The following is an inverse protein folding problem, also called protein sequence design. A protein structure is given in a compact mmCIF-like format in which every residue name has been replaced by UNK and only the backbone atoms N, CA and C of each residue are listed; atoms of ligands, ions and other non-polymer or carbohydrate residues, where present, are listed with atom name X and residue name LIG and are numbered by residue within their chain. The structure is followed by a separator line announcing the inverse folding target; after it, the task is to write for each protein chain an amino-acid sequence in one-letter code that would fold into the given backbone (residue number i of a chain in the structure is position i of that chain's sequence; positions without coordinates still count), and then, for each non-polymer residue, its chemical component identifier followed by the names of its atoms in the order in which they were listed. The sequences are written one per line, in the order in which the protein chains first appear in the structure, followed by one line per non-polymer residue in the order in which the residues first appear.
data_IF_340490647163
#
_entry.id   IF_340490647163
#
_cell.length_a   1.000
_cell.length_b   1.000
_cell.length_c   1.000
_cell.angle_alpha   90.00
_cell.angle_beta   90.00
_cell.angle_gamma   90.00
#
_symmetry.space_group_name_H-M   'P 1'
#
loop_
_entity.id
_entity.type
_entity.pdbx_description
1 polymer ?
#
# COMPACT_ATOMS: atom_id res chain seq x y z
N UNK A 1 16.20 11.83 9.51
CA UNK A 1 16.97 10.88 9.29
C UNK A 1 16.15 10.34 7.91
N UNK A 2 17.33 11.08 7.18
CA UNK A 2 16.84 10.42 5.73
C UNK A 2 17.77 9.08 5.13
N UNK A 3 16.64 7.99 4.82
CA UNK A 3 17.23 6.71 5.04
C UNK A 3 17.53 6.29 3.42
N UNK A 4 18.58 6.63 2.91
CA UNK A 4 19.38 6.02 1.87
C UNK A 4 19.41 4.89 1.24
N UNK A 5 17.73 3.93 1.37
CA UNK A 5 17.44 2.34 1.23
C UNK A 5 16.84 2.56 -0.51
N UNK A 6 16.65 1.60 -0.99
CA UNK A 6 15.86 1.13 -2.50
C UNK A 6 14.32 1.64 -1.45
N UNK A 7 13.39 2.22 -2.30
CA UNK A 7 11.82 2.20 -1.70
C UNK A 7 11.82 0.40 -1.93
N UNK A 8 10.96 -0.20 -0.70
CA UNK A 8 10.63 -1.62 -0.18
C UNK A 8 9.14 -1.39 -0.74
N UNK A 9 8.68 -2.69 -0.92
CA UNK A 9 7.33 -3.28 -0.85
C UNK A 9 6.67 -2.70 -0.12
N UNK A 10 6.90 -2.38 0.86
CA UNK A 10 5.88 -2.02 2.63
C UNK A 10 5.84 -0.75 2.20
N UNK A 11 6.95 0.39 1.50
CA UNK A 11 6.84 1.37 1.55
C UNK A 11 5.66 2.09 0.72
N UNK A 12 5.40 1.72 -0.40
CA UNK A 12 4.83 1.52 -1.46
C UNK A 12 3.35 1.58 -1.56
N UNK A 13 2.73 3.08 -1.69
CA UNK A 13 1.29 3.36 -1.77
C UNK A 13 0.50 1.81 -1.72
N UNK A 14 -0.82 1.91 -1.58
CA UNK A 14 -2.10 0.70 -1.74
C UNK A 14 -2.84 1.59 -2.64
N UNK A 15 -3.07 0.94 -3.74
CA UNK A 15 -3.57 2.08 -4.58
C UNK A 15 -5.12 1.72 -4.66
N UNK A 16 -5.83 2.88 -5.21
CA UNK A 16 -7.35 3.79 -4.60
C UNK A 16 -8.79 2.57 -5.02
N UNK A 17 -8.00 1.90 -6.39
CA UNK A 17 -9.10 1.63 -6.88
C UNK A 17 -8.34 -0.53 -7.05
N UNK A 18 -8.18 -0.81 -5.79
CA UNK A 18 -7.88 -1.97 -5.49
C UNK A 18 -8.52 -3.01 -5.44
N UNK A 19 -8.66 -4.10 -5.89
CA UNK A 19 -9.54 -5.44 -6.03
C UNK A 19 -9.39 -6.39 -4.80
N UNK A 20 -10.15 -6.74 -4.59
CA UNK A 20 -10.47 -7.73 -3.87
C UNK A 20 -9.71 -9.51 -4.86
N UNK A 21 -9.21 -9.61 -4.47
CA UNK A 21 -8.48 -11.17 -4.58
C UNK A 21 -8.57 -12.37 -4.28
N UNK A 22 -8.27 -13.85 -4.60
CA UNK A 22 -8.34 -14.79 -3.71
C UNK A 22 -7.60 -14.53 -2.32
N UNK A 23 -6.84 -14.18 -2.77
CA UNK A 23 -5.08 -14.07 -1.49
C UNK A 23 -6.23 -13.52 -0.22
N UNK A 24 -7.19 -12.57 -0.04
CA UNK A 24 -7.91 -12.00 0.32
C UNK A 24 -8.45 -13.22 1.84
N UNK A 25 -8.81 -12.99 3.05
CA UNK A 25 -9.09 -13.54 4.08
C UNK A 25 -10.63 -13.52 4.01
N UNK A 26 -11.47 -14.65 4.43
CA UNK A 26 -13.29 -14.08 4.56
C UNK A 26 -13.47 -12.68 5.07
N UNK A 27 -13.09 -12.46 6.39
CA UNK A 27 -13.25 -11.56 7.16
C UNK A 27 -12.70 -10.09 6.68
N UNK A 28 -11.55 -10.41 5.26
CA UNK A 28 -11.34 -9.40 4.66
C UNK A 28 -12.10 -9.17 3.68
N UNK A 29 -12.90 -9.91 3.08
CA UNK A 29 -14.11 -10.08 2.04
C UNK A 29 -15.05 -9.45 2.69
N UNK A 30 -15.80 -9.79 3.87
CA UNK A 30 -16.32 -9.37 4.37
C UNK A 30 -16.75 -7.91 4.49
N UNK A 31 -15.42 -7.06 5.29
CA UNK A 31 -14.75 -5.84 5.44
C UNK A 31 -15.01 -5.24 4.17
N UNK A 32 -14.61 -5.92 3.15
CA UNK A 32 -14.51 -4.99 1.91
C UNK A 32 -15.85 -4.76 1.15
N UNK A 33 -17.30 -5.74 1.43
CA UNK A 33 -17.94 -5.64 1.23
C UNK A 33 -18.55 -4.90 1.75
N UNK A 34 -18.56 -3.96 2.90
CA UNK A 34 -18.90 -2.82 3.85
C UNK A 34 -18.00 -1.56 3.54
N UNK A 35 -16.86 -1.38 3.87
CA UNK A 35 -16.02 -0.38 3.85
C UNK A 35 -15.21 -0.01 2.15
N UNK A 36 -15.15 -1.03 1.37
CA UNK A 36 -14.39 -1.01 -0.01
C UNK A 36 -13.42 -1.78 0.42
N UNK A 37 -12.77 -2.52 -0.85
CA UNK A 37 -11.37 -2.97 -0.60
C UNK A 37 -9.96 -2.08 -0.22
N UNK A 38 -10.61 -0.91 -0.94
CA UNK A 38 -9.03 -0.05 -0.39
C UNK A 38 -8.74 0.40 1.16
N UNK A 39 -10.20 1.21 1.70
CA UNK A 39 -10.31 1.05 2.57
C UNK A 39 -9.71 0.31 4.12
N UNK A 40 -10.66 -1.19 3.63
CA UNK A 40 -10.01 -2.83 4.11
C UNK A 40 -8.54 -2.44 4.25
N UNK A 41 -7.69 -2.75 3.19
CA UNK A 41 -6.29 -2.51 3.17
C UNK A 41 -5.71 -1.47 3.59
N UNK A 42 -5.85 -0.41 4.05
CA UNK A 42 -5.46 0.58 5.37
C UNK A 42 -5.98 -0.16 6.52
N UNK A 43 -7.03 -0.85 6.75
CA UNK A 43 -7.31 -1.14 8.29
C UNK A 43 -6.26 -2.20 8.62
N UNK A 44 -6.25 -2.81 7.91
CA UNK A 44 -5.07 -4.35 7.80
C UNK A 44 -3.70 -3.56 8.02
N UNK A 45 -3.23 -2.89 7.04
CA UNK A 45 -1.81 -2.28 7.15
C UNK A 45 -1.81 -1.47 8.37
N UNK A 46 -3.03 -0.82 8.79
CA UNK A 46 -2.01 -0.11 9.69
C UNK A 46 -2.46 -0.88 11.65
N UNK A 47 -3.59 -1.91 11.15
CA UNK A 47 -4.24 -2.36 12.52
C UNK A 47 -4.20 -3.57 12.39
N UNK A 48 -3.37 -4.77 11.24
CA UNK A 48 -3.07 -6.09 11.48
C UNK A 48 -2.42 -6.58 12.92
N UNK A 49 -3.25 -7.55 13.17
CA UNK A 49 -2.84 -8.55 14.32
C UNK A 49 -2.88 -8.18 15.37
N UNK A 50 -4.19 -6.95 15.51
CA UNK A 50 -4.33 -6.23 16.80
C UNK A 50 -6.10 -6.91 17.16
N UNK A 51 -6.46 -7.03 18.06
CA UNK A 51 -7.81 -6.78 18.57
C UNK A 51 -7.97 -5.34 19.00
N UNK A 52 -9.09 -4.54 18.24
CA UNK A 52 -9.72 -3.86 18.61
C UNK A 52 -10.78 -3.68 18.74
N UNK A 53 -11.05 -2.65 20.06
CA UNK A 53 -12.78 -2.31 20.28
C UNK A 53 -13.39 -1.59 19.50
N UNK A 54 -14.53 -1.79 18.27
CA UNK A 54 -15.19 -0.88 17.45
C UNK A 54 -16.66 -0.37 18.20
N UNK A 55 -16.33 1.17 18.76
CA UNK A 55 -17.30 1.82 19.22
C UNK A 55 -18.57 1.57 18.56
N UNK A 56 -19.56 1.82 19.61
CA UNK A 56 -21.14 2.16 18.75
C UNK A 56 -21.13 3.48 18.22
N UNK A 57 -20.54 4.51 18.76
CA UNK A 57 -20.15 6.06 17.75
C UNK A 57 -18.77 6.03 16.96
N UNK A 58 -18.80 6.65 16.29
CA UNK A 58 -17.53 6.57 15.00
C UNK A 58 -16.69 8.24 15.90
N UNK A 59 -17.76 8.65 16.58
CA UNK A 59 -17.07 10.20 17.05
C UNK A 59 -15.24 9.77 17.25
N UNK A 60 -14.11 10.01 16.62
CA UNK A 60 -12.82 10.05 17.23
C UNK A 60 -12.44 8.85 17.85
N UNK A 61 -12.30 7.82 16.85
CA UNK A 61 -11.39 6.60 17.03
C UNK A 61 -9.71 6.48 16.37
N UNK A 62 -9.42 5.49 16.48
CA UNK A 62 -8.09 5.17 15.33
C UNK A 62 -8.53 4.40 13.83
N UNK A 63 -9.94 3.86 14.16
CA UNK A 63 -10.47 3.63 12.96
C UNK A 63 -10.60 5.15 12.13
N UNK A 64 -11.08 6.17 12.68
CA UNK A 64 -11.70 7.29 11.67
C UNK A 64 -10.60 7.82 10.79
N UNK A 65 -9.22 7.88 12.12
CA UNK A 65 -7.95 8.17 11.22
C UNK A 65 -7.11 7.10 10.24
N UNK A 66 -7.48 6.52 10.21
CA UNK A 66 -7.56 5.39 9.11
C UNK A 66 -8.42 5.14 7.78
N UNK A 67 -9.61 5.01 7.94
CA UNK A 67 -10.59 4.92 6.79
C UNK A 67 -10.91 6.05 6.61
N UNK A 68 -11.12 7.38 7.13
CA UNK A 68 -12.38 8.43 7.76
C UNK A 68 -13.33 7.96 8.19
N UNK A 69 -14.00 9.32 8.41
CA UNK A 69 -15.51 9.50 9.25
C UNK A 69 -16.43 8.53 8.40
N UNK A 70 -16.86 8.43 7.34
CA UNK A 70 -18.02 7.85 6.88
C UNK A 70 -17.24 6.18 6.86
N UNK A 71 -16.16 5.29 6.63
CA UNK A 71 -15.57 4.01 6.78
C UNK A 71 -16.12 3.82 8.70
N UNK A 72 -15.86 4.69 9.18
CA UNK A 72 -15.58 4.36 10.60
C UNK A 72 -16.91 4.41 10.69
N UNK A 73 -18.19 5.34 10.76
CA UNK A 73 -19.29 5.19 10.80
C UNK A 73 -20.01 4.23 10.34
N UNK A 74 -19.37 3.40 8.92
CA UNK A 74 -20.22 2.15 8.16
C UNK A 74 -19.77 0.57 9.35
N UNK A 75 -18.18 0.94 9.81
CA UNK A 75 -17.64 0.06 10.82
C UNK A 75 -18.17 -0.21 11.99
N UNK A 76 -18.93 0.74 12.48
CA UNK A 76 -19.75 1.46 14.15
C UNK A 76 -21.23 1.06 13.81
N UNK A 77 -21.58 0.90 12.95
CA UNK A 77 -22.85 0.36 12.60
C UNK A 77 -23.11 -1.11 12.57
N UNK A 78 -22.13 -1.74 11.97
CA UNK A 78 -21.80 -3.06 11.34
C UNK A 78 -21.30 -4.00 12.45
N UNK A 79 -20.53 -3.42 13.16
CA UNK A 79 -19.71 -4.20 14.21
C UNK A 79 -19.69 -3.46 15.46
N UNK A 80 -20.37 -2.55 15.81
CA UNK A 80 -19.94 -1.37 17.06
C UNK A 80 -20.60 -2.43 18.45
N UNK A 81 -20.18 -1.88 19.48
CA UNK A 81 -20.15 -2.83 20.44
C UNK A 81 -19.37 -4.35 20.82
N UNK A 82 -18.34 -4.44 19.97
CA UNK A 82 -17.75 -5.55 19.63
C UNK A 82 -16.18 -5.44 19.42
N UNK A 83 -15.19 -5.95 19.83
CA UNK A 83 -13.97 -6.80 19.88
C UNK A 83 -13.59 -7.36 18.42
N UNK A 84 -12.90 -6.85 17.74
CA UNK A 84 -12.70 -7.43 16.01
C UNK A 84 -11.00 -8.28 16.39
N UNK A 85 -10.42 -8.86 15.81
CA UNK A 85 -9.30 -9.42 15.79
C UNK A 85 -9.41 -9.24 14.18
N UNK A 86 -8.25 -8.56 13.61
CA UNK A 86 -8.00 -7.61 12.76
C UNK A 86 -7.34 -8.23 12.07
N UNK A 87 -7.51 -9.14 10.59
CA UNK A 87 -6.26 -10.38 10.05
C UNK A 87 -4.94 -9.48 9.62
N UNK A 88 -4.37 -10.35 9.46
CA UNK A 88 -2.72 -9.31 9.07
C UNK A 88 -2.55 -8.91 7.07
N UNK A 89 -3.22 -10.05 7.04
CA UNK A 89 -2.86 -10.03 5.49
C UNK A 89 -2.18 -9.65 4.21
N UNK A 90 -0.84 -9.76 4.79
CA UNK A 90 0.51 -9.46 4.31
C UNK A 90 0.36 -10.18 3.01
N UNK A 91 -0.23 -10.96 2.64
CA UNK A 91 -0.25 -11.55 0.83
C UNK A 91 -0.99 -10.16 -0.11
N UNK A 92 -2.33 -10.34 0.56
CA UNK A 92 -2.67 -8.83 -0.13
C UNK A 92 -2.47 -7.74 0.16
N UNK A 93 -1.79 -7.37 0.85
CA UNK A 93 -0.88 -6.04 1.13
C UNK A 93 -0.12 -5.80 -0.24
N UNK A 94 0.85 -7.06 0.07
CA UNK A 94 1.86 -7.12 -1.25
C UNK A 94 1.07 -7.16 -2.46
N UNK A 95 0.27 -7.94 -2.88
CA UNK A 95 -0.27 -8.25 -4.07
C UNK A 95 -0.63 -6.08 -4.58
N UNK A 96 -1.33 -5.83 -3.32
CA UNK A 96 -2.15 -4.50 -3.76
C UNK A 96 -0.92 -3.77 -4.09
N UNK A 97 0.19 -3.45 -3.28
CA UNK A 97 1.46 -2.37 -3.59
C UNK A 97 2.19 -2.68 -5.02
N UNK A 98 2.28 -3.94 -5.12
CA UNK A 98 2.81 -4.53 -6.13
C UNK A 98 1.95 -4.34 -7.62
N UNK A 99 1.02 -4.26 -7.64
CA UNK A 99 -0.30 -3.87 -8.66
C UNK A 99 0.46 -2.50 -9.48
N UNK A 100 0.66 -1.50 -8.40
CA UNK A 100 0.79 -0.18 -9.07
C UNK A 100 1.95 -0.18 -9.85
N UNK A 101 3.14 -0.54 -9.25
CA UNK A 101 4.69 -1.02 -9.83
C UNK A 101 4.52 -2.08 -11.36
N UNK A 102 3.28 -2.61 -11.46
CA UNK A 102 3.49 -3.85 -12.92
C UNK A 102 2.31 -3.30 -13.67
N UNK A 103 1.56 -2.36 -13.48
CA UNK A 103 0.95 -1.18 -14.56
C UNK A 103 1.71 -0.24 -14.79
N UNK A 104 3.03 0.79 -14.22
CA UNK A 104 3.75 1.53 -14.47
C UNK A 104 5.09 0.57 -15.22
N UNK A 105 4.97 -0.60 -15.25
CA UNK A 105 6.23 -1.57 -16.51
C UNK A 105 5.20 -1.92 -17.55
N UNK A 106 3.61 -1.85 -17.63
CA UNK A 106 3.35 -1.95 -18.87
C UNK A 106 3.26 -0.88 -19.55
N UNK A 107 2.64 -0.08 -19.31
CA UNK A 107 2.53 1.98 -19.58
C UNK A 107 4.49 1.95 -20.07
N UNK A 108 5.50 1.52 -19.77
CA UNK A 108 6.45 1.65 -20.30
C UNK A 108 7.15 2.64 -19.52
N UNK A 109 6.75 3.09 -18.05
CA UNK A 109 7.14 4.04 -17.63
C UNK A 109 7.98 3.75 -16.81
N UNK A 110 8.57 2.14 -16.11
CA UNK A 110 9.14 1.96 -15.97
C UNK A 110 9.60 0.47 -16.40
N UNK A 111 10.97 0.16 -16.07
CA UNK A 111 11.86 -1.70 -16.53
C UNK A 111 11.73 -2.27 -15.56
N UNK A 112 11.36 -3.77 -15.68
CA UNK A 112 11.46 -4.77 -14.96
C UNK A 112 12.60 -4.89 -14.36
N UNK A 113 13.70 -4.29 -14.89
CA UNK A 113 15.35 -3.98 -13.91
C UNK A 113 15.12 -3.24 -12.92
N UNK A 114 14.22 -2.27 -12.84
CA UNK A 114 14.32 -1.31 -12.20
C UNK A 114 13.40 -1.77 -10.93
N UNK A 115 12.54 -2.35 -11.08
CA UNK A 115 11.68 -2.72 -11.08
C UNK A 115 11.87 -3.76 -9.49
N UNK A 116 12.51 -4.57 -9.83
CA UNK A 116 13.12 -6.09 -9.64
C UNK A 116 13.72 -5.45 -7.63
N UNK A 117 14.69 -4.64 -7.31
CA UNK A 117 15.15 -4.31 -6.36
C UNK A 117 14.12 -3.82 -5.79
N UNK A 118 13.07 -3.29 -5.91
CA UNK A 118 11.79 -2.28 -5.04
C UNK A 118 11.34 -3.38 -4.62
N UNK A 119 10.55 -4.47 -5.33
CA UNK A 119 9.96 -5.38 -4.95
C UNK A 119 10.24 -6.68 -4.15
N UNK A 120 11.66 -6.85 -4.29
CA UNK A 120 12.71 -7.46 -3.80
C UNK A 120 12.39 -9.58 -4.35
N UNK A 121 11.88 -9.22 -6.02
CA UNK A 121 11.79 -10.69 -6.43
C UNK A 121 12.64 -10.45 -7.23
N UNK A 122 12.98 -11.46 -8.04
CA UNK A 122 13.21 -12.48 -9.62
C UNK A 122 12.31 -11.68 -10.42
N UNK A 123 13.39 -11.19 -11.39
CA UNK A 123 13.09 -10.39 -12.98
C UNK A 123 12.70 -11.65 -13.71
N UNK A 124 12.37 -12.91 -13.49
CA UNK A 124 11.53 -14.00 -14.36
C UNK A 124 10.44 -13.86 -13.51
N UNK A 125 10.33 -13.92 -12.27
CA UNK A 125 8.76 -13.78 -11.87
C UNK A 125 8.26 -12.87 -12.31
N UNK A 126 8.84 -11.86 -11.71
CA UNK A 126 8.15 -10.30 -12.31
C UNK A 126 7.63 -9.96 -13.74
N UNK A 127 8.93 -10.56 -14.77
CA UNK A 127 8.40 -10.77 -16.17
C UNK A 127 6.96 -11.85 -16.67
N UNK A 128 7.10 -12.50 -15.69
CA UNK A 128 5.63 -13.61 -15.75
C UNK A 128 4.45 -12.91 -14.56
N UNK A 129 4.29 -12.17 -14.03
CA UNK A 129 3.65 -11.25 -13.48
C UNK A 129 3.07 -10.67 -14.40
N UNK A 130 3.90 -9.73 -15.07
CA UNK A 130 3.92 -8.50 -16.46
C UNK A 130 3.25 -9.06 -17.52
N UNK A 131 3.45 -10.21 -18.11
CA UNK A 131 3.06 -10.93 -19.07
C UNK A 131 1.99 -11.88 -19.19
N UNK A 132 1.54 -12.55 -17.74
CA UNK A 132 0.80 -13.60 -17.50
C UNK A 132 0.16 -13.49 -16.43
N UNK A 133 0.08 -12.76 -16.03
CA UNK A 133 -1.06 -12.43 -14.99
C UNK A 133 -2.04 -11.05 -15.39
N UNK A 134 -3.51 -11.02 -14.91
CA UNK A 134 -4.01 -10.28 -14.30
C UNK A 134 -3.68 -8.86 -13.88
N UNK A 135 -2.68 -8.64 -12.84
CA UNK A 135 -2.05 -8.46 -11.63
C UNK A 135 -1.62 -6.97 -12.31
N UNK A 136 -2.53 -5.63 -11.65
CA UNK A 136 -2.27 -4.16 -12.10
C UNK A 136 -3.00 -3.80 -13.42
N UNK A 137 -3.50 -4.62 -13.85
CA UNK A 137 -4.68 -4.02 -15.51
C UNK A 137 -5.34 -3.01 -15.16
N UNK A 138 -5.80 -2.45 -14.02
CA UNK A 138 -6.87 -2.18 -13.46
C UNK A 138 -6.14 -0.86 -12.64
N UNK A 139 -4.80 -0.95 -12.06
CA UNK A 139 -4.01 -0.22 -11.23
C UNK A 139 -3.72 0.91 -11.34
N UNK A 140 -3.90 2.42 -10.92
CA UNK A 140 -3.23 3.16 -10.70
C UNK A 140 -1.60 3.32 -10.96
N UNK A 141 -0.69 3.49 -12.15
CA UNK A 141 1.00 3.05 -12.64
C UNK A 141 1.67 4.08 -11.37
N UNK A 142 2.06 3.47 -10.15
CA UNK A 142 3.38 4.18 -9.39
C UNK A 142 4.61 3.96 -9.21
N UNK A 143 5.28 5.12 -9.77
CA UNK A 143 6.91 5.10 -10.03
C UNK A 143 7.09 5.55 -9.18
N UNK A 144 7.97 5.15 -8.26
CA UNK A 144 8.78 5.62 -6.84
C UNK A 144 9.70 6.46 -7.47
N UNK A 145 9.73 7.22 -6.95
CA UNK A 145 11.05 8.73 -7.20
C UNK A 145 12.42 7.69 -6.65
N UNK A 146 13.37 7.61 -7.47
CA UNK A 146 14.96 7.56 -7.11
C UNK A 146 15.24 8.49 -6.29
N UNK A 147 15.56 8.46 -4.70
CA UNK A 147 16.61 9.31 -3.97
C UNK A 147 17.62 8.69 -5.11
N UNK A 148 18.09 9.64 -5.41
CA UNK A 148 19.39 10.30 -6.41
C UNK A 148 20.67 10.54 -5.40
N UNK A 149 20.32 10.20 -4.51
CA UNK A 149 21.32 10.19 -3.05
C UNK A 149 22.44 8.72 -3.13
N UNK A 150 23.57 9.14 -4.00
CA UNK A 150 25.26 8.19 -3.88
C UNK A 150 25.33 8.44 -2.31
N UNK A 151 25.94 7.63 -0.86
CA UNK A 151 26.12 8.15 0.34
C UNK A 151 27.87 8.75 0.21
N UNK A 152 28.02 8.60 -0.83
CA UNK A 152 29.94 8.76 -1.33
C UNK A 152 29.86 10.13 -2.36
N UNK A 153 28.41 10.64 -2.47
CA UNK A 153 28.42 11.70 -3.49
C UNK A 153 28.45 12.92 -2.35
N UNK A 154 29.74 13.68 -1.96
CA UNK A 154 29.37 14.55 -1.16
C UNK A 154 29.20 15.73 -2.00
N UNK A 155 28.13 16.71 -1.39
CA UNK A 155 27.38 18.07 -2.17
C UNK A 155 28.64 18.99 -1.96
N UNK A 156 29.44 18.86 -3.08
CA UNK A 156 30.47 19.70 -3.54
C UNK A 156 30.38 21.34 -3.77
N UNK A 157 28.61 21.57 -4.19
CA UNK A 157 28.77 22.85 -3.43
C UNK A 157 27.46 23.20 -2.86
N UNK A 158 27.38 23.83 -1.67
CA UNK A 158 26.94 24.00 -0.90
C UNK A 158 26.41 25.36 -1.64
N UNK A 159 24.97 25.69 -1.88
CA UNK A 159 24.85 26.88 -2.64
C UNK A 159 24.57 27.67 -1.66
N UNK A 160 25.77 28.65 -1.75
CA UNK A 160 25.71 29.94 -0.34
C UNK A 160 24.54 30.59 -1.02
N UNK A 161 23.55 31.12 -0.74
CA UNK A 161 22.58 31.84 -0.44
C UNK A 161 22.92 32.81 0.22
N UNK A 162 23.97 33.48 -0.51
CA UNK A 162 24.05 34.90 0.01
C UNK A 162 24.57 35.90 -1.01
N UNK A 163 23.73 36.16 -1.94
CA UNK A 163 23.14 37.31 -2.36
C UNK A 163 22.24 37.92 -2.87
N UNK A 164 21.97 39.15 -2.60
CA UNK A 164 21.02 40.12 -2.48
C UNK A 164 19.91 39.95 -1.71
#
# INVERSE_FOLDING_TARGET
MKLDRPCTIDELPIPADARVTKKWTEQMREMAAHIGAYRTLLVVDALGGQSIYIPASSARGRLAEVIGEEGAAIMSRIYGCNRIRVPVGRAALHEARRAGVIAAIREKRMTIGEAVPILGTSRSYLSHLVNATDEGDDAAPFVPRRSRHDPRQLDMFAVSSDAE
#
